data_IF_445392121498
#
_entry.id   IF_445392121498
#
_cell.length_a   1.000
_cell.length_b   1.000
_cell.length_c   1.000
_cell.angle_alpha   90.00
_cell.angle_beta   90.00
_cell.angle_gamma   90.00
#
_symmetry.space_group_name_H-M   'P 1'
#
loop_
_entity.id
_entity.type
_entity.pdbx_description
1 polymer ?
#
# COMPACT_ATOMS: atom_id res chain seq x y z
N UNK A 1 -12.91 6.17 -17.11
CA UNK A 1 -12.28 5.41 -17.12
C UNK A 1 -10.99 6.10 -16.32
N UNK A 2 -10.46 5.81 -15.02
CA UNK A 2 -9.56 6.44 -14.39
C UNK A 2 -8.02 6.01 -14.79
N UNK A 3 -7.01 6.63 -15.40
CA UNK A 3 -6.14 6.41 -16.26
C UNK A 3 -4.96 6.36 -14.64
N UNK A 4 -4.54 5.27 -14.88
CA UNK A 4 -3.28 4.78 -14.11
C UNK A 4 -2.36 6.38 -13.63
N UNK A 5 -2.70 6.75 -12.51
CA UNK A 5 -1.99 8.12 -12.02
C UNK A 5 -0.59 8.40 -11.54
N UNK A 6 0.27 6.67 -11.55
CA UNK A 6 1.52 7.00 -11.11
C UNK A 6 2.26 5.27 -11.12
N UNK A 7 3.40 5.48 -12.30
CA UNK A 7 3.97 4.49 -12.81
C UNK A 7 4.73 3.05 -11.73
N UNK A 8 4.18 2.00 -12.19
CA UNK A 8 4.86 0.89 -11.28
C UNK A 8 6.29 1.65 -10.45
N UNK A 9 6.22 1.09 -9.23
CA UNK A 9 7.85 1.24 -8.69
C UNK A 9 8.97 0.36 -9.44
N UNK A 10 10.13 0.73 -9.91
CA UNK A 10 11.20 0.20 -9.90
C UNK A 10 11.59 -0.91 -9.34
N UNK A 11 12.27 -2.11 -9.52
CA UNK A 11 13.42 -3.05 -8.57
C UNK A 11 13.88 -1.64 -7.88
N UNK A 12 15.14 -0.95 -8.57
CA UNK A 12 15.42 0.07 -7.83
C UNK A 12 15.67 0.90 -6.97
N UNK A 13 13.92 1.47 -7.36
CA UNK A 13 13.49 2.64 -6.56
C UNK A 13 13.03 1.55 -5.11
N UNK A 14 12.42 0.32 -5.18
CA UNK A 14 12.25 -0.18 -4.00
C UNK A 14 13.58 -0.64 -2.96
N UNK A 15 14.63 -1.19 -3.81
CA UNK A 15 15.75 -1.07 -3.14
C UNK A 15 16.40 0.24 -2.41
N UNK A 16 16.23 1.22 -3.09
CA UNK A 16 16.82 2.79 -2.43
C UNK A 16 15.42 3.00 -0.86
N UNK A 17 14.32 2.80 -1.02
CA UNK A 17 13.22 2.70 -0.15
C UNK A 17 13.85 1.81 1.23
N UNK A 18 14.57 1.00 0.95
CA UNK A 18 14.77 0.00 1.50
C UNK A 18 15.94 0.43 2.66
N UNK A 19 16.94 0.82 2.08
CA UNK A 19 17.97 1.48 2.55
C UNK A 19 17.47 2.93 3.06
N UNK A 20 16.87 3.81 2.76
CA UNK A 20 15.92 4.90 3.46
C UNK A 20 14.93 4.34 4.75
N UNK A 21 14.34 3.57 4.72
CA UNK A 21 13.81 2.61 6.00
C UNK A 21 14.15 1.87 7.04
N UNK A 22 15.67 1.37 6.41
CA UNK A 22 16.81 1.44 7.17
C UNK A 22 17.52 2.35 7.83
N UNK A 23 17.63 3.63 7.62
CA UNK A 23 18.48 4.64 8.09
C UNK A 23 17.18 5.62 8.68
N UNK A 24 16.36 6.16 8.31
CA UNK A 24 15.18 6.64 9.11
C UNK A 24 14.63 5.81 9.98
N UNK A 25 13.98 4.96 10.06
CA UNK A 25 12.65 3.84 10.72
C UNK A 25 13.74 2.49 11.40
N UNK A 26 15.02 2.39 11.46
CA UNK A 26 15.70 1.31 11.88
C UNK A 26 15.08 -0.23 11.42
N UNK A 27 14.42 -0.39 10.33
CA UNK A 27 13.87 -1.13 10.17
C UNK A 27 14.36 -1.39 8.61
N UNK A 28 15.05 -2.75 8.34
CA UNK A 28 15.27 -3.29 7.29
C UNK A 28 14.88 -4.11 6.09
N UNK A 29 15.28 -3.87 4.78
CA UNK A 29 14.45 -4.36 4.36
C UNK A 29 12.83 -4.07 3.56
N UNK A 30 12.17 -2.85 4.53
CA UNK A 30 11.31 -2.82 4.40
C UNK A 30 11.21 -1.78 3.19
N UNK A 31 10.14 -1.94 2.10
CA UNK A 31 10.03 -1.06 0.79
C UNK A 31 8.97 -0.72 0.76
N UNK A 32 8.36 -0.60 1.42
CA UNK A 32 7.13 0.34 1.68
C UNK A 32 6.18 -0.02 2.91
N UNK A 33 5.18 0.98 3.20
CA UNK A 33 4.20 1.32 3.60
C UNK A 33 2.86 0.91 3.27
N UNK A 34 2.02 0.09 3.60
CA UNK A 34 0.36 0.34 3.12
C UNK A 34 -0.67 1.05 4.05
N UNK A 35 -1.42 1.72 3.72
CA UNK A 35 -2.61 1.95 4.43
C UNK A 35 -3.99 2.83 3.75
N UNK A 36 -4.38 2.78 4.21
CA UNK A 36 -6.18 3.64 3.06
C UNK A 36 -6.51 4.99 4.06
N UNK A 37 -6.76 5.80 3.08
CA UNK A 37 -7.08 6.68 3.52
C UNK A 37 -8.41 7.62 2.96
N UNK A 38 -9.64 7.78 3.55
CA UNK A 38 -11.21 8.14 3.15
C UNK A 38 -10.51 9.73 2.99
N UNK A 39 -11.19 10.07 1.54
CA UNK A 39 -11.00 10.95 1.10
C UNK A 39 -12.75 11.96 0.97
N UNK A 40 -13.27 12.54 1.95
CA UNK A 40 -14.46 13.46 2.01
C UNK A 40 -14.93 13.23 0.54
N UNK A 41 -16.04 13.00 -0.09
CA UNK A 41 -16.73 13.42 -1.03
C UNK A 41 -18.20 13.92 -0.93
N UNK A 42 -19.02 14.65 -1.93
CA UNK A 42 -20.07 14.66 -2.19
C UNK A 42 -21.09 13.61 -2.59
N UNK A 43 -21.86 12.62 -1.51
CA UNK A 43 -22.44 11.16 -2.05
C UNK A 43 -22.72 11.93 -3.39
N UNK A 44 -23.04 10.53 -4.57
CA UNK A 44 -23.11 10.32 -5.20
C UNK A 44 -24.50 10.24 -5.66
N UNK A 45 -25.72 10.46 -6.12
CA UNK A 45 -26.94 10.60 -6.47
C UNK A 45 -27.47 9.06 -6.24
N UNK A 46 -28.47 9.12 -5.47
CA UNK A 46 -28.99 7.33 -5.57
C UNK A 46 -27.78 5.97 -5.41
N UNK A 47 -26.62 6.92 -4.45
CA UNK A 47 -25.57 5.89 -3.80
C UNK A 47 -26.06 5.07 -2.45
N UNK A 48 -27.36 5.50 -2.07
CA UNK A 48 -27.30 5.26 -0.27
C UNK A 48 -25.88 5.23 0.46
N UNK A 49 -26.21 4.31 1.56
CA UNK A 49 -24.71 4.37 2.36
C UNK A 49 -23.57 3.60 1.53
N UNK A 50 -23.76 3.46 0.50
CA UNK A 50 -22.21 2.71 -0.11
C UNK A 50 -21.06 3.80 0.50
N UNK A 51 -21.02 5.50 0.24
CA UNK A 51 -19.70 5.93 0.61
C UNK A 51 -19.58 6.09 2.28
N UNK A 52 -20.62 5.89 2.84
CA UNK A 52 -20.89 6.41 4.21
C UNK A 52 -19.65 5.51 4.91
N UNK A 53 -18.86 6.34 5.80
CA UNK A 53 -17.95 5.64 6.19
C UNK A 53 -18.24 5.48 7.80
N UNK A 54 -17.02 5.02 8.73
CA UNK A 54 -17.19 4.59 10.53
C UNK A 54 -17.58 6.37 11.11
N UNK A 55 -16.90 7.00 10.35
CA UNK A 55 -16.81 8.67 10.86
C UNK A 55 -17.56 9.59 10.63
N UNK A 56 -19.14 9.22 9.73
CA UNK A 56 -20.18 9.58 9.66
C UNK A 56 -20.30 10.74 8.64
N UNK A 57 -19.27 10.92 7.45
CA UNK A 57 -19.44 11.26 6.31
C UNK A 57 -19.02 10.39 4.77
N UNK A 58 -19.34 10.71 3.76
CA UNK A 58 -19.41 10.44 2.28
C UNK A 58 -18.07 10.42 1.87
N UNK A 59 -17.12 9.37 1.65
CA UNK A 59 -15.96 9.28 1.11
C UNK A 59 -15.55 7.93 0.49
N UNK A 60 -14.76 8.22 -0.55
CA UNK A 60 -14.02 6.92 -1.27
C UNK A 60 -12.58 6.58 -0.41
N UNK A 61 -12.41 5.81 -0.48
CA UNK A 61 -10.94 5.27 -0.48
C UNK A 61 -9.99 5.20 -1.27
N UNK A 62 -8.86 5.86 -0.51
CA UNK A 62 -6.97 5.60 -1.34
C UNK A 62 -6.66 5.19 -0.79
N UNK A 63 -6.45 4.07 -0.92
CA UNK A 63 -5.36 2.80 -0.47
C UNK A 63 -3.99 3.47 -1.35
N UNK A 64 -2.84 3.22 -0.79
CA UNK A 64 -1.80 3.90 -1.14
C UNK A 64 -0.27 2.98 -0.32
N UNK A 65 0.57 2.55 -1.31
CA UNK A 65 1.88 2.17 -0.95
C UNK A 65 2.68 3.17 -0.64
N UNK A 66 3.28 3.67 -0.01
CA UNK A 66 4.55 4.98 0.24
C UNK A 66 5.69 4.68 0.51
N UNK A 67 6.91 5.49 0.70
CA UNK A 67 8.25 5.15 0.54
C UNK A 67 8.58 5.35 2.33
N UNK A 68 9.74 5.28 2.74
CA UNK A 68 10.67 5.79 3.90
C UNK A 68 10.56 7.38 4.02
N UNK A 69 10.00 8.40 3.11
CA UNK A 69 10.11 9.99 2.60
C UNK A 69 8.74 10.07 3.23
N UNK A 70 7.36 9.10 3.30
CA UNK A 70 6.01 9.67 3.27
C UNK A 70 5.24 9.95 1.58
N UNK A 71 6.53 9.79 0.65
CA UNK A 71 5.43 9.64 -1.03
C UNK A 71 5.22 8.52 -1.62
N UNK A 72 4.49 8.79 -2.31
CA UNK A 72 3.60 7.67 -2.86
C UNK A 72 4.38 6.52 -3.66
N UNK A 73 4.26 5.55 -3.87
CA UNK A 73 5.43 4.67 -4.91
C UNK A 73 3.82 4.22 -5.62
N UNK A 74 3.10 3.62 -5.11
CA UNK A 74 1.65 3.05 -5.81
C UNK A 74 0.20 3.59 -5.27
N UNK A 75 -0.57 3.98 -5.68
CA UNK A 75 -2.23 4.23 -4.80
C UNK A 75 -3.30 3.58 -5.85
N UNK A 76 -4.39 3.14 -5.25
CA UNK A 76 -5.26 3.01 -6.10
C UNK A 76 -6.46 3.91 -5.04
N UNK A 77 -7.37 3.94 -6.03
CA UNK A 77 -8.57 4.89 -5.82
C UNK A 77 -9.77 4.82 -5.84
N UNK A 78 -10.65 4.93 -5.28
CA UNK A 78 -12.19 5.12 -5.56
C UNK A 78 -13.05 3.89 -5.14
N UNK A 79 -12.67 2.84 -4.17
CA UNK A 79 -13.34 2.06 -3.40
C UNK A 79 -14.17 2.84 -2.26
N UNK A 80 -15.18 2.15 -2.50
CA UNK A 80 -16.12 2.32 -1.08
C UNK A 80 -16.17 3.19 0.02
N UNK A 81 -16.62 4.14 0.61
CA UNK A 81 -15.79 4.25 1.93
C UNK A 81 -16.47 3.39 3.10
N UNK A 82 -17.27 2.89 2.62
CA UNK A 82 -18.14 1.91 3.49
C UNK A 82 -16.79 0.77 4.06
N UNK A 83 -15.86 0.55 2.81
CA UNK A 83 -15.14 -1.13 2.73
C UNK A 83 -14.37 -0.39 3.73
N UNK A 84 -13.59 -1.84 4.33
CA UNK A 84 -12.15 -1.73 5.02
C UNK A 84 -11.24 -1.95 3.93
N UNK A 85 -9.98 -1.94 4.58
CA UNK A 85 -8.92 -1.28 4.00
C UNK A 85 -8.18 -3.05 3.64
N UNK A 86 -8.58 -3.60 4.47
CA UNK A 86 -8.05 -5.93 3.79
C UNK A 86 -8.63 -6.11 2.91
N UNK A 87 -10.67 -5.36 2.42
CA UNK A 87 -11.03 -5.87 1.92
C UNK A 87 -11.05 -4.93 0.21
N UNK A 88 -10.57 -3.73 0.50
CA UNK A 88 -9.69 -3.24 -0.62
C UNK A 88 -8.55 -3.23 -1.23
N UNK A 89 -7.67 -3.70 -0.48
CA UNK A 89 -6.01 -4.72 -0.85
C UNK A 89 -6.72 -5.55 -1.77
N UNK A 90 -7.55 -6.61 -1.73
CA UNK A 90 -7.73 -7.88 -1.54
C UNK A 90 -7.89 -7.81 -3.27
N UNK A 91 -8.67 -6.17 -3.81
CA UNK A 91 -9.11 -6.67 -5.12
C UNK A 91 -8.96 -5.23 -5.71
N UNK A 92 -7.63 -4.54 -5.18
CA UNK A 92 -7.21 -3.23 -6.00
C UNK A 92 -5.61 -4.20 -6.70
N UNK A 93 -5.52 -2.85 -7.51
CA UNK A 93 -4.79 -3.68 -8.60
C UNK A 93 -2.87 -3.75 -7.80
N UNK A 94 -2.87 -2.97 -6.39
CA UNK A 94 -1.51 -3.03 -5.74
C UNK A 94 -1.84 -3.99 -5.03
N UNK A 95 -2.66 -4.98 -4.58
CA UNK A 95 -2.72 -6.48 -3.92
C UNK A 95 -2.48 -7.48 -4.58
N UNK A 96 -3.54 -7.49 -6.28
CA UNK A 96 -2.99 -8.10 -7.36
C UNK A 96 -1.55 -8.21 -7.52
N UNK A 97 -0.93 -7.28 -7.62
CA UNK A 97 0.40 -7.00 -8.23
C UNK A 97 1.23 -7.56 -7.20
N UNK A 98 1.01 -7.58 -6.15
CA UNK A 98 2.05 -7.89 -5.38
C UNK A 98 1.92 -9.44 -5.18
N UNK A 99 0.40 -9.86 -5.18
CA UNK A 99 -0.12 -11.59 -5.15
C UNK A 99 0.93 -12.29 -6.49
N UNK A 100 1.10 -11.98 -7.47
CA UNK A 100 1.51 -12.17 -8.88
C UNK A 100 2.98 -11.93 -8.62
N UNK A 101 3.56 -10.98 -7.85
CA UNK A 101 5.60 -10.73 -7.98
C UNK A 101 5.43 -9.83 -9.07
N UNK A 102 4.61 -8.98 -10.01
CA UNK A 102 4.52 -7.84 -10.40
C UNK A 102 4.57 -6.33 -10.01
N UNK A 103 4.82 -6.55 -8.54
CA UNK A 103 5.12 -5.10 -7.84
C UNK A 103 6.87 -4.67 -7.57
N UNK A 104 7.53 -5.59 -8.61
CA UNK A 104 8.92 -5.44 -8.66
C UNK A 104 9.48 -5.47 -7.02
N UNK A 105 9.23 -6.26 -6.54
CA UNK A 105 9.76 -6.81 -4.76
C UNK A 105 11.41 -7.15 -4.85
N UNK A 106 12.52 -6.57 -4.19
CA UNK A 106 13.67 -6.78 -4.90
C UNK A 106 13.97 -8.39 -4.22
N UNK A 107 14.56 -9.63 -4.73
CA UNK A 107 15.02 -10.79 -3.95
C UNK A 107 15.37 -10.07 -2.45
N UNK A 108 15.55 -11.81 -1.39
CA UNK A 108 15.83 -11.17 -0.33
C UNK A 108 17.33 -10.76 -0.11
N UNK A 109 17.50 -10.34 1.01
CA UNK A 109 18.52 -9.88 1.68
C UNK A 109 18.64 -9.97 2.98
N UNK A 110 20.31 -10.35 3.12
CA UNK A 110 20.69 -10.30 4.54
C UNK A 110 20.65 -9.29 5.15
N UNK A 111 20.30 -9.45 6.87
CA UNK A 111 20.02 -8.31 7.63
C UNK A 111 21.18 -7.86 7.93
N UNK A 112 21.25 -6.08 8.30
CA UNK A 112 22.71 -6.04 8.32
C UNK A 112 22.76 -5.96 9.82
N UNK A 113 24.35 -6.73 10.02
CA UNK A 113 24.81 -7.33 11.48
C UNK A 113 24.56 -8.58 11.95
N UNK A 114 24.20 -9.56 10.72
CA UNK A 114 23.88 -11.08 11.04
C UNK A 114 23.80 -11.16 9.72
N UNK A 115 23.70 -13.31 10.03
CA UNK A 115 23.78 -14.21 8.17
C UNK A 115 22.43 -14.40 7.73
N UNK A 116 21.45 -13.99 8.59
CA UNK A 116 20.16 -14.25 7.98
C UNK A 116 19.60 -13.39 7.17
N UNK A 117 19.15 -14.60 5.84
CA UNK A 117 18.61 -13.88 4.52
C UNK A 117 17.20 -13.98 4.56
N UNK A 118 16.46 -12.61 4.77
CA UNK A 118 14.74 -12.24 4.73
C UNK A 118 13.98 -11.90 3.76
N UNK A 119 13.35 -11.84 3.55
CA UNK A 119 12.45 -11.63 2.28
C UNK A 119 12.33 -9.36 2.09
N UNK A 120 12.54 -8.65 1.60
CA UNK A 120 12.16 -7.59 1.11
C UNK A 120 10.47 -7.56 1.78
N UNK A 121 9.58 -6.27 2.75
CA UNK A 121 8.26 -6.50 3.02
C UNK A 121 8.10 -5.42 2.84
N UNK A 122 6.52 -4.99 2.63
CA UNK A 122 5.54 -3.97 2.91
C UNK A 122 5.03 -4.29 4.19
N UNK A 123 5.15 -3.06 4.72
CA UNK A 123 4.33 -3.13 6.17
C UNK A 123 2.94 -2.24 6.32
N UNK A 124 1.57 -3.05 6.92
CA UNK A 124 0.91 -2.74 6.82
C UNK A 124 0.22 -2.05 7.96
N UNK A 125 -0.74 -1.96 8.91
CA UNK A 125 -1.88 -2.06 9.96
C UNK A 125 -2.11 -3.07 9.51
N UNK A 126 -2.99 -3.15 11.58
CA UNK A 126 -3.24 -4.75 12.38
C UNK A 126 -4.73 -5.01 10.72
N UNK A 127 -5.27 -4.41 9.65
CA UNK A 127 -6.28 -5.10 9.08
C UNK A 127 -6.18 -5.24 7.75
N UNK A 128 -4.75 -5.36 8.14
CA UNK A 128 -3.84 -6.24 6.58
C UNK A 128 -3.60 -7.52 6.96
N UNK A 129 -3.58 -8.58 6.50
CA UNK A 129 -3.56 -9.67 6.70
C UNK A 129 -1.64 -10.33 6.13
N UNK A 130 -0.52 -11.04 7.33
CA UNK A 130 0.46 -10.54 6.67
C UNK A 130 0.38 -12.31 5.54
N UNK A 131 0.87 -12.09 4.53
CA UNK A 131 1.29 -13.07 3.53
C UNK A 131 2.30 -13.15 2.83
N UNK A 132 3.04 -13.89 2.19
CA UNK A 132 4.08 -13.85 1.63
C UNK A 132 4.09 -13.07 0.41
N UNK A 133 5.03 -12.07 0.17
CA UNK A 133 5.18 -11.63 -0.85
C UNK A 133 6.23 -12.42 -1.59
#
# INVERSE_FOLDING_TARGET
MFELTIPSPTENQLRQNSSKFFSKWNFPNCVGAIDGKHVRIKAPKRSGLLYFNYKEYYSIVLLAVVDADCKFNAVDIGSYGREEDACIYLKSQIGKMIKINTFNIPAPKVIPGTNNVVPHVIVGGEAFACTKT
#
